data_IF_237547093747
#
_entry.id   IF_237547093747
#
_cell.length_a   1.000
_cell.length_b   1.000
_cell.length_c   1.000
_cell.angle_alpha   90.00
_cell.angle_beta   90.00
_cell.angle_gamma   90.00
#
_symmetry.space_group_name_H-M   'P 1'
#
loop_
_entity.id
_entity.type
_entity.pdbx_description
1 polymer ?
#
# COMPACT_ATOMS: atom_id res chain seq x y z
N UNK A 1 -12.03 -2.88 -22.79
CA UNK A 1 -11.00 -3.28 -21.67
C UNK A 1 -12.05 -3.44 -20.28
N UNK A 2 -11.72 -4.60 -20.20
CA UNK A 2 -12.45 -4.82 -18.54
C UNK A 2 -11.89 -4.00 -18.04
N UNK A 3 -11.78 -3.42 -17.15
CA UNK A 3 -11.70 -3.35 -16.13
C UNK A 3 -11.36 -4.18 -15.20
N UNK A 4 -9.83 -4.35 -15.07
CA UNK A 4 -9.40 -5.14 -13.80
C UNK A 4 -10.15 -4.72 -12.92
N UNK A 5 -10.42 -6.34 -12.02
CA UNK A 5 -10.50 -6.47 -10.56
C UNK A 5 -9.98 -6.31 -9.68
N UNK A 6 -10.22 -4.94 -9.12
CA UNK A 6 -9.34 -5.03 -7.88
C UNK A 6 -10.13 -5.60 -7.21
N UNK A 7 -9.36 -6.38 -6.11
CA UNK A 7 -9.37 -6.77 -4.94
C UNK A 7 -9.38 -6.31 -3.85
N UNK A 8 -9.63 -5.82 -3.20
CA UNK A 8 -9.26 -4.82 -1.50
C UNK A 8 -9.69 -5.47 -0.38
N UNK A 9 -8.54 -5.45 0.48
CA UNK A 9 -8.59 -6.34 1.75
C UNK A 9 -7.55 -5.28 2.52
N UNK A 10 -7.93 -5.37 4.05
CA UNK A 10 -7.49 -4.68 5.34
C UNK A 10 -7.16 -5.46 6.20
N UNK A 11 -5.90 -5.43 6.96
CA UNK A 11 -5.29 -6.01 7.45
C UNK A 11 -4.50 -5.48 8.75
N UNK A 12 -4.31 -5.62 9.68
CA UNK A 12 -3.42 -5.54 10.51
C UNK A 12 -2.14 -6.18 10.68
N UNK A 13 -1.34 -5.39 11.05
CA UNK A 13 -0.17 -5.96 10.68
C UNK A 13 0.66 -7.56 11.26
N UNK A 14 -0.05 -7.89 12.25
CA UNK A 14 -0.16 -9.63 12.59
C UNK A 14 -0.52 -10.20 11.65
N UNK A 15 -1.67 -9.72 10.90
CA UNK A 15 -2.51 -10.69 9.87
C UNK A 15 -2.28 -10.81 8.28
N UNK A 16 -1.37 -9.74 8.49
CA UNK A 16 -0.40 -10.31 7.15
C UNK A 16 0.79 -11.30 7.00
N UNK A 17 0.88 -11.96 5.98
CA UNK A 17 1.54 -13.35 5.80
C UNK A 17 3.48 -12.14 5.62
N UNK A 18 4.11 -13.17 5.85
CA UNK A 18 5.29 -13.12 5.10
C UNK A 18 5.46 -12.52 4.10
N UNK A 19 4.93 -12.96 3.29
CA UNK A 19 4.97 -12.45 1.90
C UNK A 19 4.03 -11.68 1.06
N UNK A 20 2.54 -11.16 2.05
CA UNK A 20 2.16 -10.13 1.89
C UNK A 20 3.06 -9.08 2.26
N UNK A 21 3.41 -9.06 3.30
CA UNK A 21 4.45 -8.22 4.08
C UNK A 21 5.97 -7.60 3.14
N UNK A 22 6.36 -8.25 2.50
CA UNK A 22 7.10 -8.49 1.34
C UNK A 22 6.90 -7.51 0.05
N UNK A 23 6.20 -8.09 0.10
CA UNK A 23 5.11 -7.51 -1.30
C UNK A 23 4.59 -6.02 -1.12
N UNK A 24 4.39 -5.56 -0.05
CA UNK A 24 3.83 -4.17 0.53
C UNK A 24 5.09 -3.64 0.48
N UNK A 25 6.07 -3.78 0.93
CA UNK A 25 7.64 -3.18 1.09
C UNK A 25 8.33 -2.87 -0.38
N UNK A 26 8.13 -4.07 -1.03
CA UNK A 26 8.73 -4.08 -2.62
C UNK A 26 8.16 -2.65 -3.38
N UNK A 27 6.46 -2.80 -3.59
CA UNK A 27 6.28 -1.87 -3.86
C UNK A 27 6.41 -0.48 -3.40
N UNK A 28 6.17 -0.34 -2.61
CA UNK A 28 6.48 1.16 -1.40
C UNK A 28 8.30 1.88 -1.99
N UNK A 29 9.13 0.66 -1.61
CA UNK A 29 10.41 1.33 -2.22
C UNK A 29 10.36 1.19 -3.60
N UNK A 30 9.62 0.79 -4.86
CA UNK A 30 9.68 0.95 -6.35
C UNK A 30 9.24 2.47 -6.38
N UNK A 31 7.89 2.72 -5.99
CA UNK A 31 7.31 3.73 -6.32
C UNK A 31 8.19 4.98 -5.38
N UNK A 32 8.38 4.58 -4.32
CA UNK A 32 9.10 6.14 -3.21
C UNK A 32 10.10 6.24 -3.47
N UNK A 33 10.96 5.08 -3.56
CA UNK A 33 12.52 5.26 -3.35
C UNK A 33 13.01 5.36 -5.06
N UNK A 34 12.70 4.40 -5.94
CA UNK A 34 13.70 3.80 -6.88
C UNK A 34 12.74 4.78 -8.21
N UNK A 35 11.76 5.04 -8.59
CA UNK A 35 10.84 5.68 -9.66
C UNK A 35 10.85 7.00 -8.81
N UNK A 36 10.73 8.17 -7.71
CA UNK A 36 10.97 9.13 -7.65
C UNK A 36 12.32 9.52 -7.19
N UNK A 37 13.44 8.39 -7.51
CA UNK A 37 15.29 8.98 -7.16
C UNK A 37 15.39 9.36 -5.62
N UNK A 38 14.20 9.25 -5.10
CA UNK A 38 14.59 9.81 -3.25
C UNK A 38 14.81 9.10 -2.09
N UNK A 39 16.22 8.24 -1.84
CA UNK A 39 16.46 7.78 -0.62
C UNK A 39 16.00 8.43 0.14
N UNK A 40 15.33 7.53 1.10
CA UNK A 40 14.91 7.74 2.61
C UNK A 40 14.60 6.75 3.00
N UNK A 41 14.01 6.35 4.41
CA UNK A 41 13.68 5.45 5.34
C UNK A 41 12.51 5.16 5.36
N UNK A 42 11.84 4.37 4.41
CA UNK A 42 10.63 4.14 4.30
C UNK A 42 9.66 3.27 5.34
N UNK A 43 10.46 2.60 5.73
CA UNK A 43 10.05 1.84 7.41
C UNK A 43 10.52 3.01 8.44
N UNK A 44 9.22 3.60 9.03
CA UNK A 44 9.90 3.92 10.17
C UNK A 44 9.38 3.45 11.50
N UNK A 45 8.93 2.45 11.39
CA UNK A 45 7.91 1.71 12.66
C UNK A 45 7.00 2.32 13.13
N UNK A 46 6.45 2.53 12.27
CA UNK A 46 4.65 2.84 12.43
C UNK A 46 4.09 1.97 11.74
N UNK A 47 4.36 0.96 10.81
CA UNK A 47 4.13 0.15 10.22
C UNK A 47 3.45 -1.11 11.13
N UNK A 48 3.95 -1.23 12.06
CA UNK A 48 3.55 -2.15 13.00
C UNK A 48 2.25 -2.25 13.71
N UNK A 49 2.19 -0.95 13.66
CA UNK A 49 0.92 -0.32 14.96
C UNK A 49 -0.30 0.23 13.29
N UNK A 50 -0.04 -0.33 11.58
CA UNK A 50 -1.35 0.32 11.01
C UNK A 50 -1.77 -0.76 10.46
N UNK A 51 -2.97 -0.66 9.97
CA UNK A 51 -3.20 -1.12 9.03
C UNK A 51 -3.36 -1.13 8.14
N UNK A 52 -3.37 -2.26 6.90
CA UNK A 52 -2.89 -2.30 5.15
C UNK A 52 -3.61 -2.81 4.62
N UNK A 53 -4.32 -1.48 3.50
CA UNK A 53 -4.97 -1.74 2.66
C UNK A 53 -4.37 -2.26 1.67
N UNK A 54 -4.43 -3.32 0.97
CA UNK A 54 -3.95 -4.19 -0.28
C UNK A 54 -5.10 -4.18 -1.37
N UNK A 55 -4.22 -3.55 -2.64
CA UNK A 55 -5.43 -3.59 -3.92
C UNK A 55 -4.54 -4.97 -4.42
N UNK A 56 -5.28 -6.12 -4.78
CA UNK A 56 -4.64 -6.83 -5.60
C UNK A 56 -5.28 -6.93 -7.24
N UNK A 57 -4.58 -7.66 -7.92
CA UNK A 57 -5.43 -8.02 -9.32
C UNK A 57 -5.51 -9.13 -9.74
N UNK A 58 -6.08 -9.55 -11.15
CA UNK A 58 -6.79 -10.96 -11.06
C UNK A 58 -5.67 -12.06 -10.81
N UNK A 59 -4.37 -11.73 -11.17
CA UNK A 59 -3.31 -12.41 -10.96
C UNK A 59 -2.69 -12.46 -9.57
N UNK A 60 -3.82 -11.88 -8.53
CA UNK A 60 -3.18 -11.70 -7.36
C UNK A 60 -1.73 -10.90 -6.98
N UNK A 61 -1.54 -10.21 -7.81
CA UNK A 61 -0.09 -9.04 -7.66
C UNK A 61 -0.78 -8.07 -7.04
N UNK A 62 0.28 -7.54 -5.94
CA UNK A 62 -0.19 -6.32 -4.96
C UNK A 62 -0.02 -4.97 -6.24
N UNK A 63 -1.01 -4.40 -6.30
CA UNK A 63 -0.76 -3.41 -7.43
C UNK A 63 -1.18 -1.84 -7.01
N UNK A 64 -1.65 -1.79 -5.83
CA UNK A 64 -2.13 -0.98 -4.77
C UNK A 64 -2.06 -0.85 -3.71
N UNK A 65 -1.73 0.19 -2.58
CA UNK A 65 -1.47 -0.09 -1.20
C UNK A 65 -1.82 1.23 -0.71
N UNK A 66 -2.42 1.28 0.74
CA UNK A 66 -2.56 2.22 1.45
C UNK A 66 -2.09 2.05 2.65
N UNK A 67 -1.24 2.58 3.68
CA UNK A 67 -1.40 2.43 5.54
C UNK A 67 -2.37 3.19 6.02
N UNK A 68 -3.09 2.73 6.86
CA UNK A 68 -4.02 3.36 7.98
C UNK A 68 -3.21 3.49 8.73
N UNK A 69 -2.93 4.26 9.79
CA UNK A 69 -2.63 4.88 10.72
C UNK A 69 -3.29 5.05 11.73
N UNK A 70 -3.85 4.60 13.04
CA UNK A 70 -5.08 4.91 13.82
C UNK A 70 -4.47 6.08 14.71
N UNK A 71 -6.01 6.71 15.19
CA UNK A 71 -5.58 7.81 16.27
C UNK A 71 -4.98 7.73 17.13
N UNK A 72 -3.89 8.93 17.40
CA UNK A 72 -3.10 8.59 19.06
C UNK A 72 -1.63 8.22 18.78
N UNK A 73 -1.16 7.42 17.28
CA UNK A 73 0.15 7.31 17.10
C UNK A 73 1.04 7.92 16.83
N UNK A 74 0.47 8.99 15.54
CA UNK A 74 1.32 9.94 15.28
C UNK A 74 0.27 11.24 15.32
N UNK A 75 -0.99 11.09 14.81
CA UNK A 75 -1.81 12.63 15.35
C UNK A 75 -3.15 12.02 15.70
N UNK A 76 -4.03 12.95 16.50
CA UNK A 76 -5.38 12.80 16.95
C UNK A 76 -6.29 11.86 16.04
N UNK A 77 -5.95 12.12 14.94
CA UNK A 77 -6.91 11.96 14.13
C UNK A 77 -6.51 10.37 13.27
N UNK A 78 -7.33 9.47 12.90
CA UNK A 78 -6.99 8.42 11.55
C UNK A 78 -5.91 9.11 10.29
N UNK A 79 -5.06 8.61 10.59
CA UNK A 79 -4.32 9.23 9.36
C UNK A 79 -4.22 8.11 7.89
N UNK A 80 -4.20 8.60 6.48
CA UNK A 80 -3.93 7.17 5.43
C UNK A 80 -2.70 8.07 4.85
N UNK A 81 -1.93 7.50 4.43
CA UNK A 81 -0.41 7.62 4.42
C UNK A 81 0.12 6.23 3.30
N UNK A 82 1.13 6.37 2.55
CA UNK A 82 2.21 5.53 2.09
C UNK A 82 1.11 5.25 0.69
N UNK A 83 0.46 6.26 0.44
CA UNK A 83 -0.45 5.71 -1.05
C UNK A 83 0.04 5.60 -1.85
N UNK A 84 -0.02 4.18 -2.63
CA UNK A 84 0.29 4.15 -3.88
C UNK A 84 0.04 3.03 -4.86
N UNK A 85 0.30 3.41 -6.27
CA UNK A 85 0.09 2.02 -7.22
C UNK A 85 0.84 2.01 -7.99
N UNK A 86 0.88 0.39 -8.13
CA UNK A 86 2.44 0.39 -8.97
C UNK A 86 2.33 0.78 -10.42
N UNK A 87 3.42 0.78 -11.24
CA UNK A 87 3.07 1.98 -12.26
C UNK A 87 2.16 1.03 -13.58
N UNK A 88 2.65 -0.59 -13.19
CA UNK A 88 1.89 -1.13 -14.08
C UNK A 88 0.37 -1.17 -14.48
N UNK A 89 -0.12 -0.74 -13.33
CA UNK A 89 -1.43 -0.36 -12.94
C UNK A 89 -2.25 0.86 -12.73
N UNK A 90 -1.37 1.48 -13.03
CA UNK A 90 -1.57 3.13 -13.56
C UNK A 90 -2.70 3.49 -14.09
N UNK A 91 -2.87 2.71 -15.65
CA UNK A 91 -3.75 3.01 -16.61
C UNK A 91 -5.35 2.18 -15.98
N UNK A 92 -4.93 0.87 -14.88
CA UNK A 92 -6.42 0.89 -14.94
C UNK A 92 -7.34 1.17 -14.19
N UNK A 93 -6.80 2.49 -13.27
CA UNK A 93 -8.02 2.73 -12.15
C UNK A 93 -7.55 2.73 -10.97
N UNK A 94 -6.77 1.80 -10.69
CA UNK A 94 -6.61 1.81 -9.16
C UNK A 94 -6.16 2.83 -8.46
N UNK A 95 -5.59 3.83 -9.12
CA UNK A 95 -5.49 4.86 -7.88
C UNK A 95 -6.61 5.36 -7.47
N UNK A 96 -7.75 5.67 -8.53
CA UNK A 96 -8.66 6.46 -8.70
C UNK A 96 -9.75 5.86 -7.51
N UNK A 97 -9.99 4.37 -7.73
CA UNK A 97 -10.32 3.56 -6.53
C UNK A 97 -9.94 3.51 -4.93
N UNK A 98 -8.76 3.56 -5.18
CA UNK A 98 -7.91 3.63 -3.87
C UNK A 98 -8.31 5.07 -3.07
N UNK A 99 -8.64 6.28 -3.83
CA UNK A 99 -8.77 7.16 -3.08
C UNK A 99 -9.91 7.45 -2.87
#
# INVERSE_FOLDING_TARGET
MTNSSINWEVKSFEGLTNKELYNILRLRAEVFIVEQNCPYQDMDGKDIFSFHLMGTDERNHLVAYARLLPADISYKEVSIGRVVSSPAARGSGAGIQLM
#
